data_IF_114805979049
#
_entry.id   IF_114805979049
#
_cell.length_a   1.000
_cell.length_b   1.000
_cell.length_c   1.000
_cell.angle_alpha   90.00
_cell.angle_beta   90.00
_cell.angle_gamma   90.00
#
_symmetry.space_group_name_H-M   'P 1'
#
loop_
_entity.id
_entity.type
_entity.pdbx_description
1 polymer ?
#
# COMPACT_ATOMS: atom_id res chain seq x y z
N UNK A 1 -16.75 -22.51 13.71
CA UNK A 1 -16.51 -21.69 12.58
C UNK A 1 -16.20 -20.40 13.74
N UNK A 2 -15.37 -19.69 13.69
CA UNK A 2 -14.91 -18.86 14.48
C UNK A 2 -14.93 -17.90 13.77
N UNK A 3 -15.93 -16.51 13.37
CA UNK A 3 -15.66 -15.26 12.61
C UNK A 3 -14.90 -14.22 13.96
N UNK A 4 -13.68 -14.47 13.35
CA UNK A 4 -12.42 -12.99 13.40
C UNK A 4 -13.26 -11.71 13.37
N UNK A 5 -13.41 -11.01 14.55
CA UNK A 5 -13.65 -9.73 14.87
C UNK A 5 -12.80 -8.85 13.69
N UNK A 6 -13.75 -8.36 12.26
CA UNK A 6 -13.47 -7.19 11.58
C UNK A 6 -12.45 -6.01 12.63
N UNK A 7 -11.06 -5.94 12.80
CA UNK A 7 -10.34 -5.51 13.78
C UNK A 7 -10.35 -3.85 13.29
N UNK A 8 -11.48 -3.10 13.56
CA UNK A 8 -11.54 -1.89 12.99
C UNK A 8 -10.75 -0.46 13.48
N UNK A 9 -10.54 -0.88 14.98
CA UNK A 9 -10.03 0.24 16.12
C UNK A 9 -8.74 -0.35 15.87
N UNK A 10 -7.59 0.88 16.12
CA UNK A 10 -6.22 0.79 16.64
C UNK A 10 -6.08 -0.55 18.08
N UNK A 11 -6.94 0.06 19.03
CA UNK A 11 -7.06 -0.84 20.09
C UNK A 11 -7.70 -2.03 20.18
N UNK A 12 -8.75 -2.37 19.32
CA UNK A 12 -8.69 -3.62 19.13
C UNK A 12 -7.88 -4.66 18.31
N UNK A 13 -7.31 -3.80 17.40
CA UNK A 13 -5.79 -4.40 17.34
C UNK A 13 -4.52 -4.49 17.76
N UNK A 14 -4.41 -3.79 18.73
CA UNK A 14 -3.44 -3.88 19.75
C UNK A 14 -4.01 -5.13 21.04
N UNK A 15 -5.48 -5.27 21.22
CA UNK A 15 -5.90 -6.19 21.95
C UNK A 15 -5.84 -7.63 21.18
N UNK A 16 -6.19 -8.00 20.32
CA UNK A 16 -5.89 -9.16 18.90
C UNK A 16 -4.78 -8.99 19.10
N UNK A 17 -3.76 -8.72 18.75
CA UNK A 17 -2.58 -8.70 18.78
C UNK A 17 -1.50 -8.90 19.62
N UNK A 18 -2.09 -8.86 21.04
CA UNK A 18 -1.74 -9.82 22.07
C UNK A 18 -1.85 -11.18 22.19
N UNK A 19 -3.14 -11.22 22.04
CA UNK A 19 -3.84 -12.76 22.43
C UNK A 19 -3.49 -13.94 21.37
N UNK A 20 -2.36 -13.67 20.61
CA UNK A 20 -2.39 -14.73 19.87
C UNK A 20 -3.05 -16.01 18.49
N UNK A 21 -3.89 -15.41 18.18
CA UNK A 21 -4.54 -16.06 17.39
C UNK A 21 -5.35 -15.41 16.04
N UNK A 22 -4.89 -13.72 15.90
CA UNK A 22 -4.83 -13.38 14.32
C UNK A 22 -3.52 -13.53 13.36
N UNK A 23 -3.70 -13.83 12.13
CA UNK A 23 -2.58 -13.92 11.37
C UNK A 23 -1.78 -12.43 11.63
N UNK A 24 -0.92 -12.72 12.54
CA UNK A 24 0.28 -11.37 12.96
C UNK A 24 0.63 -10.61 11.44
N UNK A 25 0.93 -11.18 10.80
CA UNK A 25 1.15 -10.51 9.59
C UNK A 25 0.34 -9.88 8.40
N UNK A 26 -0.99 -10.62 8.22
CA UNK A 26 -2.00 -10.19 7.57
C UNK A 26 -3.23 -9.87 7.61
N UNK A 27 -3.90 -9.31 8.95
CA UNK A 27 -4.73 -9.05 9.55
C UNK A 27 -6.33 -8.32 8.46
N UNK A 28 -7.40 -9.47 8.88
CA UNK A 28 -8.56 -8.26 8.27
C UNK A 28 -8.87 -6.98 8.04
N UNK A 29 -8.80 -5.96 6.72
CA UNK A 29 -9.12 -4.56 6.73
C UNK A 29 -10.49 -4.34 6.66
N UNK A 30 -10.94 -3.25 6.99
CA UNK A 30 -12.34 -2.63 7.45
C UNK A 30 -12.52 -1.55 6.48
N UNK A 31 -11.98 -1.17 5.57
CA UNK A 31 -12.31 -0.58 4.16
C UNK A 31 -10.89 -1.02 3.34
N UNK A 32 -11.63 -0.85 2.07
CA UNK A 32 -10.28 -1.29 0.83
C UNK A 32 -9.59 0.18 0.46
N UNK A 33 -8.55 -0.42 -0.03
CA UNK A 33 -7.39 1.03 -0.39
C UNK A 33 -8.33 2.24 -1.24
N UNK A 34 -7.53 3.29 -0.24
CA UNK A 34 -7.78 4.49 -0.63
C UNK A 34 -7.23 5.13 -2.18
N UNK A 35 -8.04 6.57 -2.32
CA UNK A 35 -7.00 6.59 -3.51
C UNK A 35 -5.50 7.38 -3.34
N UNK A 36 -5.67 7.72 -2.48
CA UNK A 36 -4.35 8.39 -1.74
C UNK A 36 -2.99 7.30 -1.35
N UNK A 37 -4.16 6.07 -0.91
CA UNK A 37 -3.45 5.17 -0.60
C UNK A 37 -2.31 4.30 -2.02
N UNK A 38 -3.15 3.95 -2.66
CA UNK A 38 -2.77 3.61 -3.89
C UNK A 38 -1.79 4.60 -4.65
N UNK A 39 -1.95 5.82 -4.69
CA UNK A 39 -0.75 6.33 -5.28
C UNK A 39 0.26 7.25 -4.36
N UNK A 40 0.39 6.71 -3.04
CA UNK A 40 1.54 6.92 -2.59
C UNK A 40 2.00 5.62 -2.61
N UNK A 41 1.65 4.12 -2.64
CA UNK A 41 2.06 3.06 -3.35
C UNK A 41 2.86 2.74 -4.11
N UNK A 42 2.41 3.41 -5.47
CA UNK A 42 2.45 3.40 -6.74
C UNK A 42 3.65 4.00 -6.63
N UNK A 43 3.49 5.37 -6.09
CA UNK A 43 5.23 6.29 -6.55
C UNK A 43 5.96 5.93 -5.49
N UNK A 44 6.02 5.22 -4.53
CA UNK A 44 6.90 4.48 -3.81
C UNK A 44 7.70 3.37 -4.85
N UNK A 45 6.93 2.54 -5.65
CA UNK A 45 7.02 1.49 -6.21
C UNK A 45 8.01 1.53 -7.15
N UNK A 46 7.09 2.56 -8.02
CA UNK A 46 8.04 3.26 -9.39
C UNK A 46 9.19 3.89 -9.14
N UNK A 47 9.39 4.31 -7.81
CA UNK A 47 10.79 5.31 -7.96
C UNK A 47 11.71 4.22 -7.55
N UNK A 48 11.25 3.30 -6.38
CA UNK A 48 12.46 2.65 -5.94
C UNK A 48 13.15 0.96 -7.65
N UNK A 49 12.01 1.52 -8.68
CA UNK A 49 12.43 0.25 -9.82
C UNK A 49 13.09 1.29 -10.66
N UNK A 50 13.39 2.91 -10.81
CA UNK A 50 13.85 3.87 -11.31
C UNK A 50 15.24 3.48 -11.12
N UNK A 51 16.40 3.19 -12.51
CA UNK A 51 17.73 2.99 -12.59
C UNK A 51 18.66 4.26 -11.83
N UNK A 52 17.87 4.69 -11.81
CA UNK A 52 18.69 6.34 -11.01
C UNK A 52 18.29 6.29 -9.82
N UNK A 53 17.38 5.35 -8.96
CA UNK A 53 16.95 5.50 -7.75
C UNK A 53 18.12 5.25 -7.07
N UNK A 54 18.61 6.14 -6.52
CA UNK A 54 20.09 6.26 -5.50
C UNK A 54 19.99 6.51 -4.28
N UNK A 55 18.95 5.66 -2.96
CA UNK A 55 19.11 6.13 -2.11
C UNK A 55 20.57 6.43 -1.28
N UNK A 56 20.79 7.67 -0.78
CA UNK A 56 22.03 7.14 0.49
C UNK A 56 21.54 7.29 1.55
N UNK A 57 22.60 6.50 2.31
CA UNK A 57 22.08 5.71 3.82
C UNK A 57 22.82 6.31 4.90
N UNK A 58 22.52 6.03 6.21
CA UNK A 58 23.65 6.66 6.84
C UNK A 58 24.00 5.48 7.80
N UNK A 59 24.66 5.77 8.58
CA UNK A 59 25.83 4.68 9.76
C UNK A 59 24.93 3.98 10.08
N UNK A 60 23.60 3.94 9.90
CA UNK A 60 22.28 2.99 10.85
C UNK A 60 21.46 1.93 9.64
N UNK A 61 21.92 2.29 8.38
CA UNK A 61 21.22 2.01 7.36
C UNK A 61 19.67 2.77 6.86
N UNK A 62 19.64 3.47 7.92
CA UNK A 62 18.47 4.36 7.03
C UNK A 62 18.65 5.84 6.12
N UNK A 63 17.86 5.63 5.59
CA UNK A 63 18.02 6.93 3.80
C UNK A 63 17.92 8.02 4.31
N UNK A 64 18.99 8.84 4.07
CA UNK A 64 19.32 10.01 4.11
C UNK A 64 19.04 11.03 3.49
N UNK A 65 18.75 10.73 2.20
CA UNK A 65 18.46 11.30 0.67
C UNK A 65 18.13 10.49 0.05
N UNK A 66 17.14 10.24 -0.42
CA UNK A 66 16.05 9.88 -2.17
C UNK A 66 15.52 11.40 -2.72
N UNK A 67 15.53 11.39 -4.25
CA UNK A 67 14.70 11.86 -5.08
C UNK A 67 13.28 12.01 -4.24
N UNK A 68 12.39 12.53 -4.32
CA UNK A 68 10.68 12.60 -3.79
C UNK A 68 10.39 11.99 -4.57
N UNK A 69 9.31 11.05 -4.61
CA UNK A 69 8.53 9.83 -5.39
C UNK A 69 7.34 11.01 -6.08
N UNK A 70 6.80 10.58 -7.24
CA UNK A 70 6.39 11.48 -8.04
C UNK A 70 5.04 11.49 -7.50
N UNK A 71 4.31 12.57 -7.65
CA UNK A 71 2.92 12.71 -6.88
C UNK A 71 1.76 12.50 -8.17
N UNK A 72 1.03 11.34 -7.94
CA UNK A 72 0.27 10.32 -8.88
C UNK A 72 -1.69 11.00 -8.21
N UNK A 73 -2.22 11.30 -9.70
CA UNK A 73 -3.37 11.19 -9.20
C UNK A 73 -4.61 10.08 -9.39
N UNK A 74 -5.19 9.74 -8.86
CA UNK A 74 -6.19 8.55 -9.08
C UNK A 74 -7.53 8.54 -9.20
N UNK A 75 -8.01 7.89 -10.71
CA UNK A 75 -8.76 8.44 -10.64
C UNK A 75 -10.00 6.81 -10.76
N UNK A 76 -11.31 6.54 -11.31
CA UNK A 76 -12.21 5.79 -11.46
C UNK A 76 -11.67 4.38 -10.64
N UNK A 77 -11.67 4.57 -9.23
CA UNK A 77 -11.09 3.66 -8.59
C UNK A 77 -12.06 2.82 -8.07
N UNK A 78 -12.05 1.50 -8.70
CA UNK A 78 -12.69 0.34 -7.88
C UNK A 78 -11.62 -0.77 -7.71
N UNK A 79 -12.33 -1.02 -5.95
CA UNK A 79 -11.43 -2.54 -5.42
C UNK A 79 -12.70 -3.25 -4.97
N UNK A 80 -12.20 -4.50 -4.54
CA UNK A 80 -13.04 -5.40 -4.21
C UNK A 80 -12.01 -6.56 -3.29
N UNK A 81 -12.47 -6.79 -2.35
CA UNK A 81 -11.96 -7.99 -1.31
C UNK A 81 -11.93 -9.06 -2.12
N UNK A 82 -10.82 -9.92 -2.26
CA UNK A 82 -10.73 -10.80 -3.54
C UNK A 82 -10.23 -12.35 -2.13
N UNK A 83 -10.03 -12.06 -0.49
CA UNK A 83 -10.32 -12.98 0.30
C UNK A 83 -11.21 -13.17 0.99
N UNK A 84 -11.77 -14.35 2.09
CA UNK A 84 -12.62 -14.46 2.27
C UNK A 84 -12.10 -13.41 3.53
N UNK A 85 -11.27 -13.24 3.96
CA UNK A 85 -10.84 -12.76 5.54
C UNK A 85 -10.56 -11.31 5.05
N UNK A 86 -10.91 -11.07 3.96
CA UNK A 86 -10.65 -9.29 3.57
C UNK A 86 -9.60 -8.80 3.92
N UNK A 87 -8.55 -9.05 3.47
CA UNK A 87 -6.92 -8.93 3.72
C UNK A 87 -6.23 -9.11 2.81
N UNK A 88 -6.94 -9.00 1.84
CA UNK A 88 -6.07 -9.16 0.07
C UNK A 88 -7.48 -7.82 -0.92
N UNK A 89 -6.95 -7.06 -1.56
CA UNK A 89 -7.79 -6.30 -2.38
C UNK A 89 -7.29 -6.37 -3.72
N UNK A 90 -7.85 -7.04 -4.86
CA UNK A 90 -7.43 -5.93 -6.18
C UNK A 90 -8.28 -4.67 -6.75
N UNK A 91 -7.34 -4.22 -7.18
CA UNK A 91 -8.21 -2.11 -7.53
C UNK A 91 -7.81 -2.55 -8.92
N UNK A 92 -8.89 -1.85 -9.96
CA UNK A 92 -8.54 -0.95 -11.15
C UNK A 92 -8.66 0.64 -10.81
N UNK A 93 -7.87 1.20 -11.57
CA UNK A 93 -8.17 2.47 -11.48
C UNK A 93 -7.04 3.34 -12.44
N UNK A 94 -7.64 4.63 -12.78
CA UNK A 94 -6.61 5.32 -13.70
C UNK A 94 -5.22 6.22 -13.03
N UNK A 95 -4.24 6.26 -13.24
CA UNK A 95 -3.03 6.31 -12.92
C UNK A 95 -2.70 7.74 -13.90
N UNK A 96 -2.11 8.83 -13.36
CA UNK A 96 -1.92 10.04 -14.04
C UNK A 96 -0.95 10.49 -13.44
N UNK A 97 0.53 10.99 -14.32
CA UNK A 97 1.49 12.14 -13.46
C UNK A 97 0.70 13.38 -14.07
N UNK A 98 0.22 14.51 -12.77
CA UNK A 98 0.41 15.73 -13.02
C UNK A 98 1.28 16.07 -14.27
N UNK A 99 0.75 17.04 -15.81
CA UNK A 99 1.46 17.05 -16.62
C UNK A 99 1.83 16.50 -17.77
N UNK A 100 1.90 15.18 -17.16
CA UNK A 100 1.84 14.14 -18.78
C UNK A 100 1.18 13.76 -19.81
N UNK A 101 1.42 14.02 -20.79
CA UNK A 101 0.30 14.50 -22.54
C UNK A 101 -0.14 13.27 -22.54
N UNK A 102 0.12 11.72 -21.90
CA UNK A 102 -0.31 10.57 -22.17
C UNK A 102 -1.88 10.44 -21.11
N UNK A 103 -2.09 11.44 -20.11
CA UNK A 103 -3.44 11.33 -19.61
C UNK A 103 -3.42 10.22 -18.41
N UNK A 104 -4.59 9.81 -17.94
CA UNK A 104 -4.73 8.78 -17.10
C UNK A 104 -4.51 7.69 -17.73
N UNK A 105 -3.48 6.63 -16.96
CA UNK A 105 -3.65 5.19 -17.93
C UNK A 105 -4.11 4.08 -16.71
N UNK A 106 -5.02 3.21 -17.53
CA UNK A 106 -5.32 1.92 -16.70
C UNK A 106 -4.23 1.51 -15.42
N UNK A 107 -4.44 1.08 -14.43
CA UNK A 107 -3.71 0.02 -13.90
C UNK A 107 -4.81 -1.25 -13.38
N UNK A 108 -4.52 -2.25 -13.17
CA UNK A 108 -4.64 -2.93 -12.31
C UNK A 108 -4.05 -3.39 -11.12
N UNK A 109 -4.44 -3.55 -10.11
CA UNK A 109 -3.12 -3.82 -8.86
C UNK A 109 -3.40 -4.73 -7.65
N UNK A 110 -3.05 -5.69 -7.37
CA UNK A 110 -3.56 -6.13 -6.39
C UNK A 110 -2.69 -5.70 -4.82
N UNK A 111 -3.24 -5.15 -3.40
CA UNK A 111 -3.06 -5.00 -2.27
C UNK A 111 -3.33 -6.26 -1.22
N UNK A 112 -2.19 -6.05 -0.12
CA UNK A 112 -2.22 -6.91 0.92
C UNK A 112 -2.50 -6.06 2.46
N UNK A 113 -3.45 -6.55 2.99
CA UNK A 113 -3.12 -5.49 4.05
C UNK A 113 -2.41 -6.30 5.66
N UNK A 114 -1.25 -5.21 5.66
CA UNK A 114 -0.45 -5.81 6.71
C UNK A 114 -0.09 -5.07 7.80
N UNK A 115 0.18 -5.95 8.98
CA UNK A 115 0.90 -5.05 9.69
C UNK A 115 2.23 -4.37 9.74
N UNK A 116 2.44 -3.08 10.04
CA UNK A 116 3.64 -2.51 10.20
C UNK A 116 4.16 -1.30 11.47
N UNK A 117 5.26 -1.51 11.50
CA UNK A 117 6.03 -1.34 12.74
C UNK A 117 7.09 -0.38 12.03
N UNK A 118 7.45 0.23 12.97
CA UNK A 118 8.34 1.50 12.72
C UNK A 118 8.89 1.96 14.18
N UNK A 119 10.07 1.43 14.50
CA UNK A 119 10.97 1.75 15.75
C UNK A 119 11.76 2.44 15.06
N UNK A 120 11.73 4.35 16.00
CA UNK A 120 13.14 5.21 16.16
C UNK A 120 13.50 5.30 17.52
N UNK A 121 14.49 5.62 17.66
CA UNK A 121 14.91 6.30 18.88
C UNK A 121 14.26 7.21 19.65
N UNK A 122 13.35 7.87 19.40
CA UNK A 122 12.26 8.91 19.88
C UNK A 122 11.12 8.22 19.73
N UNK A 123 10.81 7.48 18.89
CA UNK A 123 9.03 7.14 18.38
C UNK A 123 8.52 5.61 18.43
N UNK A 124 7.71 4.98 18.77
CA UNK A 124 7.19 3.57 18.51
C UNK A 124 5.86 3.99 17.53
N UNK A 125 6.15 3.99 16.35
CA UNK A 125 4.40 3.50 15.27
C UNK A 125 4.66 2.27 14.93
N UNK A 126 3.52 1.94 15.16
CA UNK A 126 2.61 0.46 14.53
C UNK A 126 0.88 0.82 13.81
N UNK A 127 1.04 0.05 12.76
CA UNK A 127 -0.21 -0.01 12.69
C UNK A 127 -0.85 -1.10 11.63
N UNK A 128 -1.74 -0.97 11.00
CA UNK A 128 -2.52 -1.87 9.72
C UNK A 128 -2.58 -1.23 8.80
N UNK A 129 -1.37 -1.48 7.41
CA UNK A 129 -1.70 -0.62 5.96
C UNK A 129 -1.53 -1.44 4.57
N UNK A 130 -2.35 -0.84 3.79
CA UNK A 130 -2.36 -1.57 2.69
C UNK A 130 -1.09 -1.49 1.68
N UNK A 131 -0.47 -2.48 1.64
CA UNK A 131 0.74 -2.62 0.71
C UNK A 131 0.43 -3.35 -0.39
N UNK A 132 1.09 -2.85 -1.56
CA UNK A 132 1.21 -3.11 -3.19
C UNK A 132 1.75 -4.59 -2.93
N UNK A 133 1.08 -5.30 -3.68
CA UNK A 133 1.98 -6.54 -4.31
C UNK A 133 2.69 -6.78 -5.81
N UNK A 134 2.04 -6.45 -6.48
CA UNK A 134 2.55 -6.14 -7.48
C UNK A 134 3.05 -4.79 -8.19
N UNK A 135 3.07 -5.02 -9.55
CA UNK A 135 3.85 -3.18 -10.36
C UNK A 135 2.33 -2.23 -10.15
N UNK A 136 2.69 -1.22 -9.90
CA UNK A 136 1.67 -0.28 -10.80
C UNK A 136 1.91 0.09 -12.01
N UNK A 137 2.21 -1.01 -13.02
CA UNK A 137 2.05 -1.34 -14.53
C UNK A 137 1.22 -1.00 -15.28
N UNK A 138 0.80 0.24 -16.09
CA UNK A 138 -0.31 -0.17 -16.67
C UNK A 138 -0.59 -0.96 -17.67
N UNK A 139 -1.49 -1.57 -17.77
CA UNK A 139 -2.20 -2.76 -18.57
C UNK A 139 -1.24 -2.42 -19.97
N UNK A 140 -0.23 -3.43 -20.45
CA UNK A 140 0.07 -2.90 -22.05
C UNK A 140 -0.79 -2.86 -23.00
N UNK A 141 -2.32 -3.96 -23.19
CA UNK A 141 -3.10 -3.57 -23.65
C UNK A 141 -4.53 -2.85 -23.86
N UNK A 142 -4.40 -1.64 -22.70
CA UNK A 142 -5.38 -0.27 -22.61
C UNK A 142 -4.99 0.68 -23.66
N UNK A 143 -4.95 0.13 -25.04
CA UNK A 143 -5.53 1.16 -25.73
C UNK A 143 -6.82 0.81 -26.44
N UNK A 144 -7.78 1.82 -26.22
CA UNK A 144 -9.16 1.98 -26.12
C UNK A 144 -8.95 3.56 -26.80
#
# INVERSE_FOLDING_TARGET
>A
MFELPKVCDLSAVHEGLRNQSIDRERPPACALPTAETIAQACAIHDQVRDPSYNPTYDELGYIRSAPPPPEYLVSDLQCRFTSAEENEANCSFGLALPGEERGARQVEARFDNRYWQLDTIISHSRGVHWFLRDDCTPDPDGDV
#
